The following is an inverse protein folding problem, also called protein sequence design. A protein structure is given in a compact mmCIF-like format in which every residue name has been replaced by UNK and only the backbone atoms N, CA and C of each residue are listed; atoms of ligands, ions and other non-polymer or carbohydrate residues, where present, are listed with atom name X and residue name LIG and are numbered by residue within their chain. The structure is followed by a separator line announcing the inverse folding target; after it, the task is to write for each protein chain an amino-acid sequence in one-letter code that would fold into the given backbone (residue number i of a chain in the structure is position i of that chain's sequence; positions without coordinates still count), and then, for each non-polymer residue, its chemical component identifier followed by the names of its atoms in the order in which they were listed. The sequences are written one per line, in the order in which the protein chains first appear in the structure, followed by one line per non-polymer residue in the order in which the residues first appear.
data_IF_137083642413
#
_entry.id   IF_137083642413
#
_cell.length_a   1.000
_cell.length_b   1.000
_cell.length_c   1.000
_cell.angle_alpha   90.00
_cell.angle_beta   90.00
_cell.angle_gamma   90.00
#
_symmetry.space_group_name_H-M   'P 1'
#
loop_
_entity.id
_entity.type
_entity.pdbx_description
1 polymer ?
#
# COMPACT_ATOMS: atom_id res chain seq x y z
N UNK A 1 19.87 11.32 12.77
CA UNK A 1 19.37 10.59 11.53
C UNK A 1 17.95 10.99 11.18
N UNK A 2 18.04 11.08 9.94
CA UNK A 2 16.38 11.12 9.11
C UNK A 2 16.04 10.32 8.65
N UNK A 3 14.80 9.93 9.56
CA UNK A 3 13.69 8.74 9.29
C UNK A 3 12.73 8.86 7.80
N UNK A 4 13.92 8.45 6.91
CA UNK A 4 12.95 8.51 5.62
C UNK A 4 13.62 7.57 4.69
N UNK A 5 12.74 8.07 3.44
CA UNK A 5 12.69 6.30 2.55
C UNK A 5 11.94 7.40 1.30
N UNK A 6 12.40 6.57 0.19
CA UNK A 6 11.29 6.34 -1.08
C UNK A 6 10.55 5.59 -0.89
N UNK A 7 9.62 5.82 -2.31
CA UNK A 7 8.86 5.29 -2.63
C UNK A 7 8.84 3.54 -3.14
N UNK A 8 9.91 3.99 -4.04
CA UNK A 8 10.98 2.89 -4.67
C UNK A 8 11.77 1.67 -3.63
N UNK A 9 12.46 2.80 -2.56
CA UNK A 9 12.74 1.71 -2.01
C UNK A 9 11.83 0.98 -0.81
N UNK A 10 10.71 1.43 -0.77
CA UNK A 10 10.03 0.91 0.21
C UNK A 10 9.47 -0.25 -0.19
N UNK A 11 8.74 0.00 -1.72
CA UNK A 11 8.13 -1.48 -2.46
C UNK A 11 8.96 -2.32 -2.76
N UNK A 12 10.63 -2.11 -2.29
CA UNK A 12 11.53 -3.26 -2.96
C UNK A 12 11.32 -3.79 -1.70
N UNK A 13 11.57 -3.34 -0.51
CA UNK A 13 11.80 -3.37 0.88
C UNK A 13 10.65 -4.52 1.19
N UNK A 14 9.48 -3.87 0.65
CA UNK A 14 7.81 -4.53 1.21
C UNK A 14 8.42 -5.99 0.26
N UNK A 15 8.44 -5.87 -0.58
CA UNK A 15 8.09 -6.85 -1.61
C UNK A 15 9.20 -7.78 -1.18
N UNK A 16 10.58 -7.36 -0.93
CA UNK A 16 11.30 -8.77 -0.04
C UNK A 16 11.16 -9.16 1.18
N UNK A 17 10.34 -8.98 2.03
CA UNK A 17 9.69 -9.24 3.30
C UNK A 17 8.86 -10.52 2.93
N UNK A 18 7.74 -9.42 2.36
CA UNK A 18 6.15 -10.33 2.21
C UNK A 18 5.97 -11.13 1.02
N UNK A 19 7.03 -11.35 -0.10
CA UNK A 19 6.61 -11.69 -1.59
C UNK A 19 8.19 -12.96 -1.57
N UNK A 20 8.80 -12.26 -1.48
CA UNK A 20 10.63 -12.78 -1.55
C UNK A 20 11.34 -13.75 -0.35
N UNK A 21 12.09 -14.16 -0.13
CA UNK A 21 12.98 -15.02 0.43
C UNK A 21 13.70 -14.83 1.99
N UNK A 22 13.63 -13.54 1.92
CA UNK A 22 14.17 -12.64 3.40
C UNK A 22 13.85 -13.16 4.48
N UNK A 23 12.76 -13.45 4.47
CA UNK A 23 12.38 -14.02 5.55
C UNK A 23 11.88 -15.62 5.73
N UNK A 24 12.48 -16.52 6.43
CA UNK A 24 11.34 -17.91 6.47
C UNK A 24 10.17 -17.91 6.37
N UNK A 25 9.27 -19.03 5.60
CA UNK A 25 8.08 -19.15 5.15
C UNK A 25 6.65 -18.96 6.37
N UNK A 26 6.79 -19.46 7.65
CA UNK A 26 6.60 -19.15 8.76
C UNK A 26 6.54 -17.68 9.29
N UNK A 27 7.56 -16.42 9.26
CA UNK A 27 7.82 -15.38 9.60
C UNK A 27 6.91 -14.31 8.39
N UNK A 28 7.48 -15.00 7.26
CA UNK A 28 6.40 -14.37 6.20
C UNK A 28 4.62 -14.12 6.04
N UNK A 29 4.44 -15.24 6.68
CA UNK A 29 3.47 -15.58 6.91
C UNK A 29 2.34 -15.15 7.58
N UNK A 30 2.91 -14.48 9.00
CA UNK A 30 3.41 -14.26 9.98
C UNK A 30 3.03 -12.88 9.71
N UNK A 31 4.05 -11.56 9.40
CA UNK A 31 4.03 -10.90 8.84
C UNK A 31 2.88 -10.06 7.75
N UNK A 32 3.08 -11.02 6.82
CA UNK A 32 1.66 -10.80 5.74
C UNK A 32 -0.15 -10.70 6.70
N UNK A 33 -0.39 -11.79 7.48
CA UNK A 33 -1.27 -11.85 8.61
C UNK A 33 -1.46 -10.11 9.59
N UNK A 34 -0.30 -10.03 10.02
CA UNK A 34 -0.32 -8.55 10.63
C UNK A 34 -0.88 -7.51 9.25
N UNK A 35 -0.01 -7.21 8.57
CA UNK A 35 -0.62 -6.50 7.40
C UNK A 35 -1.95 -6.44 7.09
N UNK A 36 -2.53 -7.81 7.04
CA UNK A 36 -4.17 -7.92 6.00
C UNK A 36 -4.83 -7.24 8.14
N UNK A 37 -4.31 -7.82 8.77
CA UNK A 37 -5.16 -7.65 9.85
C UNK A 37 -5.03 -5.87 10.36
N UNK A 38 -4.18 -5.03 9.76
CA UNK A 38 -4.15 -3.71 9.97
C UNK A 38 -5.81 -2.89 10.24
N UNK A 39 -5.80 -2.08 11.27
CA UNK A 39 -6.85 -1.55 11.35
C UNK A 39 -7.15 -0.05 11.24
N UNK A 40 -5.98 0.57 10.82
CA UNK A 40 -5.80 1.70 10.51
C UNK A 40 -5.65 2.24 9.26
N UNK A 41 -5.80 1.47 8.41
CA UNK A 41 -5.33 1.97 7.04
C UNK A 41 -6.73 2.11 6.23
N UNK A 42 -8.11 1.90 6.95
CA UNK A 42 -9.45 1.53 6.21
C UNK A 42 -10.04 2.58 4.86
N UNK A 43 -9.47 4.06 5.39
CA UNK A 43 -9.98 5.10 4.56
C UNK A 43 -8.96 5.33 3.64
N UNK A 44 -7.66 4.53 3.88
CA UNK A 44 -6.45 5.02 2.78
C UNK A 44 -6.45 3.73 1.14
N UNK A 45 -5.75 3.17 1.24
CA UNK A 45 -5.33 2.69 0.39
C UNK A 45 -6.35 1.12 -0.04
N UNK A 46 -6.75 0.75 1.23
CA UNK A 46 -8.25 0.02 1.49
C UNK A 46 -9.50 0.82 0.54
N UNK A 47 -9.92 2.00 0.54
CA UNK A 47 -10.70 2.45 0.14
C UNK A 47 -10.88 2.65 -1.11
N UNK A 48 -9.56 2.90 -1.61
CA UNK A 48 -9.14 2.62 -2.82
C UNK A 48 -9.41 1.49 -3.86
N UNK A 49 -9.35 0.17 -3.40
CA UNK A 49 -9.02 -1.00 -4.58
C UNK A 49 -10.88 -1.55 -3.61
N UNK A 50 -10.72 -2.39 -4.79
CA UNK A 50 -12.34 -3.48 -4.48
C UNK A 50 -12.22 -4.30 -3.76
N UNK A 51 -13.24 -4.28 -3.20
CA UNK A 51 -13.73 -4.72 -1.68
C UNK A 51 -13.51 -6.22 -1.48
N UNK A 52 -13.65 -7.24 -2.52
CA UNK A 52 -13.51 -8.07 -2.70
C UNK A 52 -11.84 -8.74 -2.47
N UNK A 53 -11.02 -7.58 -2.90
CA UNK A 53 -9.26 -7.97 -2.76
C UNK A 53 -8.68 -7.82 -1.69
N UNK A 54 -7.96 -8.76 -1.32
CA UNK A 54 -7.29 -8.70 0.12
C UNK A 54 -6.21 -7.63 -0.23
N UNK A 55 -5.79 -7.11 0.90
CA UNK A 55 -5.07 -6.11 1.42
C UNK A 55 -4.33 -5.89 2.56
N UNK A 56 -3.21 -6.06 2.55
CA UNK A 56 -2.10 -6.14 3.77
C UNK A 56 -1.22 -5.12 3.62
N UNK A 57 -1.91 -3.93 4.61
CA UNK A 57 -1.54 -2.60 4.35
C UNK A 57 0.08 -1.86 6.01
N UNK A 58 0.18 -1.10 5.62
CA UNK A 58 0.85 -0.65 6.92
C UNK A 58 0.74 1.39 6.79
N UNK A 59 0.19 1.85 7.72
CA UNK A 59 -0.33 3.43 7.38
C UNK A 59 1.34 3.89 8.31
N UNK A 60 1.32 5.26 8.09
CA UNK A 60 2.23 6.07 8.65
C UNK A 60 1.58 7.67 8.84
N UNK A 61 1.78 8.26 9.77
CA UNK A 61 1.18 9.60 9.99
C UNK A 61 2.50 10.60 10.51
N UNK A 62 2.58 12.06 10.34
CA UNK A 62 3.60 12.86 10.80
C UNK A 62 3.11 14.42 10.63
N UNK A 63 4.45 15.00 11.33
CA UNK A 63 4.51 16.88 11.19
C UNK A 63 4.38 16.39 9.66
N UNK A 64 4.23 18.07 8.94
CA UNK A 64 4.04 18.78 7.90
C UNK A 64 2.56 17.75 7.41
N UNK A 65 1.64 17.50 7.90
CA UNK A 65 0.98 16.96 7.16
C UNK A 65 0.85 15.61 6.50
N UNK A 66 1.89 15.00 7.02
CA UNK A 66 2.55 13.41 6.87
C UNK A 66 1.41 12.58 6.53
N UNK A 67 0.92 12.03 5.73
CA UNK A 67 0.00 11.14 5.35
C UNK A 67 0.45 9.90 4.32
N UNK A 68 0.99 8.74 4.73
CA UNK A 68 2.15 7.94 3.74
C UNK A 68 0.55 5.77 4.59
N UNK A 69 1.15 5.53 3.55
CA UNK A 69 0.15 3.71 3.42
C UNK A 69 1.66 3.25 2.39
N UNK A 70 1.08 1.96 2.51
CA UNK A 70 2.31 0.97 1.67
C UNK A 70 1.49 -0.15 1.65
N UNK A 71 1.11 -1.05 0.78
CA UNK A 71 0.45 -2.11 0.92
C UNK A 71 1.22 -3.63 -0.30
N UNK A 72 0.56 -4.46 0.25
CA UNK A 72 0.60 -5.77 -0.59
C UNK A 72 -0.40 -5.78 -0.77
N UNK A 73 -1.38 -6.23 -2.46
CA UNK A 73 -2.51 -6.07 -2.66
C UNK A 73 -2.49 -7.31 -3.42
N UNK A 74 -3.48 -8.54 -2.95
CA UNK A 74 -3.84 -9.51 -3.93
C UNK A 74 -5.31 -9.43 -4.33
N UNK A 75 -5.19 -9.16 -5.82
CA UNK A 75 -6.33 -9.54 -6.80
C UNK A 75 -6.55 -10.82 -6.96
N UNK A 76 -8.11 -11.26 -6.95
CA UNK A 76 -8.27 -12.64 -7.53
C UNK A 76 -7.73 -13.12 -7.84
N UNK A 77 -6.98 -14.49 -8.50
CA UNK A 77 -6.55 -15.12 -9.28
C UNK A 77 -5.17 -14.51 -10.11
N UNK A 78 -4.93 -13.32 -9.55
CA UNK A 78 -3.97 -12.24 -10.08
C UNK A 78 -2.36 -12.64 -9.54
N UNK A 79 -1.23 -11.76 -9.71
CA UNK A 79 0.02 -11.79 -9.05
C UNK A 79 -0.58 -10.90 -8.14
N UNK A 80 0.34 -10.57 -7.14
CA UNK A 80 0.21 -9.27 -6.15
C UNK A 80 0.70 -8.36 -6.28
N UNK A 81 0.12 -7.08 -6.16
CA UNK A 81 0.53 -5.64 -6.55
C UNK A 81 1.15 -5.50 -5.30
N UNK A 82 3.13 -4.66 -5.05
CA UNK A 82 2.97 -4.03 -4.12
C UNK A 82 3.39 -2.77 -4.61
N UNK A 83 2.77 -1.45 -3.47
CA UNK A 83 2.86 -0.11 -3.91
C UNK A 83 3.35 0.70 -2.77
N UNK A 84 3.73 1.44 -2.20
CA UNK A 84 4.13 2.57 -1.18
C UNK A 84 3.49 4.10 -2.21
N UNK A 85 2.72 4.55 -1.26
CA UNK A 85 2.17 6.05 -1.83
C UNK A 85 2.45 7.22 0.05
N UNK A 86 2.96 8.24 -0.30
CA UNK A 86 4.05 8.76 0.77
C UNK A 86 3.42 9.76 0.32
N UNK A 87 2.61 10.90 1.22
CA UNK A 87 2.39 12.35 1.13
C UNK A 87 2.83 13.38 2.42
N UNK A 88 3.62 14.48 1.96
CA UNK A 88 4.07 15.30 2.69
C UNK A 88 4.15 17.03 1.95
N UNK A 89 3.71 17.83 3.02
CA UNK A 89 3.67 18.90 2.43
C UNK A 89 4.86 19.79 3.07
N UNK A 90 4.28 21.39 2.74
CA UNK A 90 5.68 22.26 2.84
C UNK A 90 5.24 23.11 4.25
N UNK A 91 4.20 23.49 4.43
CA UNK A 91 3.67 23.98 6.05
C UNK A 91 4.09 23.19 6.95
N UNK A 92 4.10 22.92 8.14
CA UNK A 92 4.84 22.39 9.77
C UNK A 92 3.30 21.91 10.10
N UNK A 93 2.49 22.98 10.30
CA UNK A 93 0.60 23.01 10.77
C UNK A 93 0.29 22.57 9.63
N UNK A 94 0.47 21.80 8.33
CA UNK A 94 -0.44 21.42 7.41
C UNK A 94 -1.33 20.32 7.70
N UNK A 95 -2.26 20.57 7.57
CA UNK A 95 -3.82 19.49 7.57
C UNK A 95 -3.57 18.39 6.75
N UNK A 96 -3.54 16.87 7.73
CA UNK A 96 -3.51 15.48 6.98
C UNK A 96 -4.47 15.69 5.85
N UNK A 97 -4.34 14.87 4.81
CA UNK A 97 -5.25 14.77 3.50
C UNK A 97 -5.22 13.25 3.21
N UNK A 98 -5.62 12.50 4.16
CA UNK A 98 -6.07 10.87 3.96
C UNK A 98 -7.16 10.89 2.63
N UNK A 99 -8.10 11.94 2.43
CA UNK A 99 -9.02 11.94 1.25
C UNK A 99 -8.25 11.70 -0.16
N UNK A 100 -6.82 12.55 -0.07
CA UNK A 100 -6.60 11.84 -1.69
C UNK A 100 -5.56 10.52 -2.04
N UNK A 101 -5.72 9.53 -0.84
CA UNK A 101 -5.24 8.49 -1.15
C UNK A 101 -5.49 7.60 -1.85
N UNK A 102 -7.18 7.11 -1.46
CA UNK A 102 -8.07 6.49 -2.24
C UNK A 102 -8.30 6.86 -3.62
N UNK A 103 -8.53 8.16 -4.29
CA UNK A 103 -8.63 8.30 -5.60
C UNK A 103 -7.10 7.92 -6.39
N UNK A 104 -6.19 8.15 -5.66
CA UNK A 104 -4.72 8.13 -6.27
C UNK A 104 -4.63 6.44 -6.54
N UNK A 105 -5.62 5.69 -5.82
CA UNK A 105 -5.56 4.42 -5.91
C UNK A 105 -5.86 3.92 -6.64
N UNK A 106 -7.03 4.10 -7.24
CA UNK A 106 -8.55 3.87 -7.72
C UNK A 106 -7.76 4.58 -9.51
N UNK A 107 -7.18 5.90 -9.46
CA UNK A 107 -6.45 6.03 -10.45
C UNK A 107 -5.22 5.01 -10.91
N UNK A 108 -4.07 4.62 -10.36
CA UNK A 108 -3.51 3.45 -10.38
C UNK A 108 -3.89 2.48 -10.89
N UNK A 109 -5.09 1.89 -10.03
CA UNK A 109 -5.39 0.60 -10.57
C UNK A 109 -6.65 0.71 -11.99
N UNK A 110 -7.17 1.55 -12.52
CA UNK A 110 -7.34 1.66 -13.87
C UNK A 110 -6.62 1.52 -14.77
N UNK A 111 -5.34 2.73 -14.71
CA UNK A 111 -3.99 2.29 -15.80
C UNK A 111 -3.45 0.81 -15.52
N UNK A 112 -3.48 -0.09 -14.49
CA UNK A 112 -2.91 -1.38 -14.54
C UNK A 112 -4.29 -2.04 -15.64
N UNK A 113 -5.75 -1.79 -15.38
CA UNK A 113 -6.51 -2.53 -15.60
C UNK A 113 -6.08 -2.38 -17.60
N UNK A 114 -5.59 -1.39 -17.93
CA UNK A 114 -5.72 -1.19 -19.16
C UNK A 114 -4.63 -1.97 -19.87
N UNK A 115 -3.21 -2.55 -19.30
CA UNK A 115 -2.52 -3.06 -19.68
C UNK A 115 -2.14 -4.65 -19.32
N UNK A 116 -3.05 -4.88 -18.21
CA UNK A 116 -2.86 -6.38 -17.44
C UNK A 116 -4.27 -7.21 -17.36
N UNK A 117 -4.33 -8.17 -18.16
CA UNK A 117 -6.11 -8.47 -18.72
C UNK A 117 -6.32 -9.62 -17.36
N UNK A 118 -5.20 -9.62 -16.11
CA UNK A 118 -5.91 -10.59 -15.24
C UNK A 118 -6.38 -9.21 -14.27
N UNK A 119 -5.53 -8.32 -14.05
CA UNK A 119 -5.90 -6.99 -13.37
C UNK A 119 -7.19 -6.93 -13.43
N UNK A 120 -7.39 -6.46 -15.13
CA UNK A 120 -9.04 -6.14 -15.73
C UNK A 120 -10.07 -6.90 -15.11
N UNK A 121 -9.77 -8.38 -15.10
CA UNK A 121 -10.73 -9.32 -14.63
C UNK A 121 -10.92 -9.64 -13.38
N UNK A 122 -10.07 -9.08 -12.67
CA UNK A 122 -10.11 -9.22 -11.00
C UNK A 122 -11.47 -7.72 -10.81
N UNK A 123 -11.33 -6.84 -11.34
CA UNK A 123 -11.99 -5.90 -10.98
C UNK A 123 -13.68 -5.80 -10.83
#
# INVERSE_FOLDING_TARGET
MEDTTTPNAMVNSLKKLTLGDSLAPFQRAQLQTWLKNNTTGDIKIRAGVPKNWIVGDKTGNGIYGTTNDIAVIWPPGCSPIVMAIYLTQKEQDAVKRDDIIAPAIRIMLNEFAKTDQCIRKAF
#
